data_IF_001912353029
#
_entry.id   IF_001912353029
#
_cell.length_a   1.000
_cell.length_b   1.000
_cell.length_c   1.000
_cell.angle_alpha   90.00
_cell.angle_beta   90.00
_cell.angle_gamma   90.00
#
_symmetry.space_group_name_H-M   'P 1'
#
loop_
_entity.id
_entity.type
_entity.pdbx_description
1 polymer ?
#
# COMPACT_ATOMS: atom_id res chain seq x y z
N UNK A 1 -8.02 -22.60 -27.72
CA UNK A 1 -7.99 -21.92 -26.35
C UNK A 1 -6.67 -22.23 -26.06
N UNK A 2 -5.37 -21.70 -25.79
CA UNK A 2 -4.21 -22.17 -24.90
C UNK A 2 -4.77 -22.59 -23.60
N UNK A 3 -4.01 -23.25 -22.86
CA UNK A 3 -4.70 -23.57 -21.48
C UNK A 3 -3.86 -22.27 -20.55
N UNK A 4 -3.17 -21.45 -21.45
CA UNK A 4 -2.52 -20.21 -20.54
C UNK A 4 -3.21 -19.29 -20.91
N UNK A 5 -4.18 -18.90 -21.73
CA UNK A 5 -5.23 -17.78 -21.70
C UNK A 5 -5.44 -17.76 -20.07
N UNK A 6 -6.25 -18.61 -19.37
CA UNK A 6 -6.93 -18.55 -18.15
C UNK A 6 -6.01 -17.64 -17.14
N UNK A 7 -4.81 -17.48 -17.03
CA UNK A 7 -3.68 -16.81 -16.06
C UNK A 7 -3.58 -15.43 -16.36
N UNK A 8 -3.52 -15.05 -17.83
CA UNK A 8 -3.67 -13.93 -18.25
C UNK A 8 -5.04 -13.01 -19.11
N UNK A 9 -6.03 -13.80 -18.42
CA UNK A 9 -7.24 -13.02 -18.95
C UNK A 9 -7.63 -11.82 -18.64
N UNK A 10 -7.74 -10.74 -19.71
CA UNK A 10 -7.87 -9.12 -19.82
C UNK A 10 -9.13 -8.77 -18.65
N UNK A 11 -9.50 -8.09 -17.97
CA UNK A 11 -10.49 -7.52 -17.86
C UNK A 11 -11.51 -6.82 -18.49
N UNK A 12 -12.10 -7.24 -18.60
CA UNK A 12 -12.83 -6.19 -20.03
C UNK A 12 -12.64 -5.34 -20.18
N UNK A 13 -12.19 -4.30 -19.58
CA UNK A 13 -12.07 -3.22 -19.83
C UNK A 13 -10.61 -2.76 -20.09
N UNK A 14 -10.09 -2.90 -21.46
CA UNK A 14 -8.61 -2.54 -22.02
C UNK A 14 -7.66 -1.47 -21.88
N UNK A 15 -8.48 0.17 -20.97
CA UNK A 15 -8.24 0.55 -20.29
C UNK A 15 -7.56 0.57 -18.98
N UNK A 16 -7.46 -0.74 -18.40
CA UNK A 16 -7.03 -0.82 -16.91
C UNK A 16 -5.45 -1.78 -17.37
N UNK A 17 -4.99 -0.88 -16.69
CA UNK A 17 -3.47 -1.25 -16.72
C UNK A 17 -3.15 -2.56 -16.25
N UNK A 18 -2.68 -3.75 -16.69
CA UNK A 18 -2.38 -5.06 -16.27
C UNK A 18 -1.06 -4.61 -15.22
N UNK A 19 0.28 -4.01 -15.71
CA UNK A 19 1.40 -4.33 -14.72
C UNK A 19 1.26 -2.48 -14.24
N UNK A 20 0.37 -2.14 -13.38
CA UNK A 20 0.49 -0.95 -12.77
C UNK A 20 1.56 0.00 -11.93
N UNK A 21 2.54 -1.20 -11.15
CA UNK A 21 3.25 -1.04 -10.06
C UNK A 21 4.20 -2.02 -10.38
N UNK A 22 5.83 -1.69 -10.19
CA UNK A 22 7.05 -2.48 -10.66
C UNK A 22 7.55 -1.87 -9.04
N UNK A 23 7.90 -2.71 -8.39
CA UNK A 23 8.69 -2.60 -6.98
C UNK A 23 10.06 -3.06 -7.19
N UNK A 24 10.68 -1.83 -7.12
CA UNK A 24 12.46 -2.08 -6.92
C UNK A 24 13.10 -2.23 -5.58
N UNK A 25 13.53 -2.98 -5.18
CA UNK A 25 13.95 -3.44 -4.14
C UNK A 25 15.19 -3.07 -4.10
N UNK A 26 15.73 -2.04 -3.87
CA UNK A 26 17.30 -1.57 -4.68
C UNK A 26 18.40 -1.93 -3.37
N UNK A 27 18.21 -2.16 -2.39
CA UNK A 27 19.04 -2.73 -1.38
C UNK A 27 17.67 -2.74 -0.13
N UNK A 28 18.29 -4.48 0.37
CA UNK A 28 17.24 -4.37 1.75
C UNK A 28 17.92 -3.55 3.08
N UNK A 29 19.16 -2.93 2.75
CA UNK A 29 19.47 -2.37 3.86
C UNK A 29 18.94 -0.83 4.73
N UNK A 30 18.56 -1.40 5.68
CA UNK A 30 17.91 -0.03 6.38
C UNK A 30 18.96 0.32 7.59
N UNK A 31 18.80 1.78 7.48
CA UNK A 31 19.90 2.79 8.84
C UNK A 31 19.21 2.34 10.29
N UNK A 32 18.14 2.63 10.13
CA UNK A 32 16.98 1.88 11.47
C UNK A 32 16.32 1.15 11.70
N UNK A 33 15.80 0.69 12.94
CA UNK A 33 15.40 -0.80 13.26
C UNK A 33 14.05 -0.72 13.97
N UNK A 34 12.71 -0.38 13.13
CA UNK A 34 11.97 -0.55 13.66
C UNK A 34 11.62 -1.86 13.86
N UNK A 35 11.00 -2.31 14.93
CA UNK A 35 10.22 -3.52 15.50
C UNK A 35 9.18 -4.27 14.70
N UNK A 36 8.48 -3.60 14.23
CA UNK A 36 7.42 -4.29 13.31
C UNK A 36 7.39 -4.16 11.97
N UNK A 37 8.64 -4.04 11.50
CA UNK A 37 8.99 -3.93 9.97
C UNK A 37 9.11 -5.57 9.72
N UNK A 38 8.51 -5.82 8.46
CA UNK A 38 8.09 -6.94 7.72
C UNK A 38 9.08 -7.61 7.03
N UNK A 39 10.34 -6.40 6.90
CA UNK A 39 11.34 -6.69 5.81
C UNK A 39 12.77 -7.77 6.46
N UNK A 40 13.23 -8.69 5.71
CA UNK A 40 14.11 -9.21 6.42
C UNK A 40 15.16 -9.01 5.62
N UNK A 41 16.16 -9.31 6.68
CA UNK A 41 17.94 -9.65 5.85
C UNK A 41 18.21 -7.75 5.75
N UNK A 42 17.80 -7.27 6.60
CA UNK A 42 17.96 -5.45 6.86
C UNK A 42 19.40 -4.80 7.24
N UNK A 43 20.26 -5.40 7.41
CA UNK A 43 21.36 -5.30 7.95
C UNK A 43 22.43 -5.68 6.33
N UNK A 44 21.91 -6.40 5.34
CA UNK A 44 22.80 -6.96 4.03
C UNK A 44 22.45 -5.23 3.12
N UNK A 45 24.34 -5.12 2.88
CA UNK A 45 24.20 -4.29 2.04
C UNK A 45 24.56 -4.18 0.66
N UNK A 46 23.87 -5.26 0.76
CA UNK A 46 23.53 -5.92 -1.11
C UNK A 46 23.20 -4.22 -1.78
N UNK A 47 23.31 -4.25 -2.82
CA UNK A 47 22.45 -3.11 -4.07
C UNK A 47 22.35 -4.18 -5.42
N UNK A 48 21.04 -3.53 -5.96
CA UNK A 48 20.78 -4.04 -7.09
C UNK A 48 21.41 -3.07 -8.12
N UNK A 49 21.99 -4.13 -9.17
CA UNK A 49 23.05 -3.65 -10.71
C UNK A 49 21.80 -2.97 -11.79
N UNK A 50 22.61 -2.05 -11.97
CA UNK A 50 22.39 -1.72 -13.48
C UNK A 50 21.78 -2.39 -14.25
N UNK A 51 22.29 -3.80 -14.20
CA UNK A 51 21.85 -4.89 -15.22
C UNK A 51 20.98 -5.23 -14.56
N UNK A 52 20.69 -5.60 -13.20
CA UNK A 52 19.05 -6.10 -13.05
C UNK A 52 18.05 -5.02 -13.17
N UNK A 53 18.44 -3.59 -13.07
CA UNK A 53 17.23 -2.48 -13.31
C UNK A 53 17.21 -2.95 -14.90
N UNK A 54 18.36 -2.76 -15.98
CA UNK A 54 18.18 -3.00 -17.09
C UNK A 54 17.09 -3.80 -17.78
N UNK A 55 17.46 -5.50 -17.29
CA UNK A 55 16.60 -6.54 -17.72
C UNK A 55 14.84 -6.64 -17.22
N UNK A 56 14.93 -5.80 -16.24
CA UNK A 56 13.37 -6.22 -15.65
C UNK A 56 12.67 -4.77 -16.71
N UNK A 57 13.36 -3.71 -16.92
CA UNK A 57 12.27 -2.49 -18.14
C UNK A 57 12.11 -3.34 -19.10
N UNK A 58 13.58 -3.62 -19.80
CA UNK A 58 13.47 -4.30 -21.19
C UNK A 58 12.23 -5.56 -20.80
N UNK A 59 12.08 -6.48 -20.13
CA UNK A 59 11.24 -7.86 -19.92
C UNK A 59 9.44 -7.22 -19.40
N UNK A 60 9.14 -6.23 -18.42
CA UNK A 60 8.28 -5.89 -18.16
C UNK A 60 7.98 -5.16 -19.46
N UNK A 61 8.43 -4.32 -20.37
CA UNK A 61 7.63 -3.43 -21.66
C UNK A 61 7.41 -4.95 -22.82
N UNK A 62 8.79 -5.80 -22.99
CA UNK A 62 8.52 -6.55 -23.81
C UNK A 62 7.69 -7.65 -23.81
N UNK A 63 7.14 -7.54 -22.91
CA UNK A 63 5.83 -8.52 -21.77
C UNK A 63 4.57 -7.99 -22.47
N UNK A 64 4.36 -6.76 -23.00
CA UNK A 64 3.06 -5.98 -23.51
C UNK A 64 2.06 -5.82 -22.73
N UNK A 65 2.49 -5.75 -21.21
CA UNK A 65 1.25 -5.55 -19.98
C UNK A 65 1.24 -4.31 -19.84
N UNK A 66 1.98 -2.79 -19.74
CA UNK A 66 1.62 -2.33 -19.41
C UNK A 66 0.96 -1.25 -20.53
N UNK A 67 -0.58 -0.84 -20.29
CA UNK A 67 -1.39 -0.81 -21.10
C UNK A 67 -1.40 1.02 -20.70
N UNK A 68 -1.05 1.96 -19.34
CA UNK A 68 -0.78 3.51 -18.94
C UNK A 68 0.25 3.41 -18.06
N UNK A 69 0.32 4.82 -17.41
CA UNK A 69 1.83 5.05 -16.71
C UNK A 69 2.08 3.59 -15.94
N UNK A 70 3.48 3.69 -15.72
CA UNK A 70 4.21 2.86 -15.08
C UNK A 70 4.45 3.57 -13.57
N UNK A 71 4.14 3.18 -12.88
CA UNK A 71 4.27 3.56 -11.43
C UNK A 71 5.74 2.44 -11.01
N UNK A 72 6.68 3.01 -10.33
CA UNK A 72 8.39 2.48 -10.06
C UNK A 72 8.40 3.07 -8.72
N UNK A 73 8.36 1.95 -7.96
CA UNK A 73 8.47 2.44 -6.22
C UNK A 73 9.93 1.94 -5.72
N UNK A 74 10.38 2.61 -5.40
CA UNK A 74 11.62 2.48 -4.80
C UNK A 74 11.62 2.05 -3.08
N UNK A 75 11.43 0.78 -3.24
CA UNK A 75 11.06 0.59 -1.43
C UNK A 75 11.97 -0.74 -0.50
N UNK A 76 11.63 -0.90 0.28
CA UNK A 76 12.27 -2.08 1.20
C UNK A 76 13.60 -1.38 1.53
N UNK A 77 13.97 -2.11 2.72
CA UNK A 77 15.06 -1.27 3.22
C UNK A 77 14.71 0.22 3.71
N UNK A 78 15.94 1.36 3.59
CA UNK A 78 15.99 2.83 3.08
C UNK A 78 16.00 2.74 1.75
N UNK A 79 15.74 3.96 1.13
CA UNK A 79 15.81 4.16 -0.37
C UNK A 79 17.02 5.21 -0.36
N UNK A 80 17.19 5.67 0.65
CA UNK A 80 18.21 7.26 0.70
C UNK A 80 19.70 6.38 1.12
N UNK A 81 19.71 5.34 1.50
CA UNK A 81 21.50 5.12 2.05
C UNK A 81 22.11 5.00 0.65
N UNK A 82 21.26 4.43 -0.16
CA UNK A 82 22.36 5.16 -1.16
C UNK A 82 22.11 6.05 -2.17
N UNK A 83 23.55 6.55 -2.47
CA UNK A 83 23.72 7.65 -3.21
C UNK A 83 22.65 8.13 -4.24
N UNK A 84 22.93 9.43 -4.05
CA UNK A 84 22.18 9.98 -5.33
C UNK A 84 22.54 9.50 -6.53
N UNK A 85 24.00 9.51 -7.22
CA UNK A 85 23.84 9.14 -8.41
C UNK A 85 24.16 7.49 -8.64
N UNK A 86 23.41 6.91 -7.95
CA UNK A 86 23.07 5.44 -7.77
C UNK A 86 21.71 5.99 -8.71
N UNK A 87 20.23 6.48 -8.29
CA UNK A 87 19.40 6.76 -8.97
C UNK A 87 19.47 7.38 -9.64
N UNK A 88 20.64 8.63 -10.27
CA UNK A 88 20.80 9.04 -11.87
C UNK A 88 20.70 8.14 -12.19
N UNK A 89 22.18 7.37 -12.57
CA UNK A 89 22.17 6.15 -13.10
C UNK A 89 20.73 5.02 -13.69
N UNK A 90 20.00 4.87 -12.55
CA UNK A 90 19.15 3.71 -12.49
C UNK A 90 18.21 4.14 -13.34
N UNK A 91 17.24 5.76 -12.88
CA UNK A 91 16.54 6.83 -14.09
C UNK A 91 17.57 6.53 -15.59
N UNK A 92 18.15 7.04 -15.59
CA UNK A 92 18.80 7.13 -17.26
C UNK A 92 18.85 5.53 -17.56
N UNK A 93 19.02 4.30 -17.30
CA UNK A 93 19.09 3.18 -17.29
C UNK A 93 17.69 2.90 -17.73
N UNK A 94 16.33 3.26 -16.53
CA UNK A 94 15.12 2.93 -17.37
C UNK A 94 14.87 3.80 -18.42
N UNK A 95 14.76 4.92 -18.53
CA UNK A 95 14.73 5.85 -19.47
C UNK A 95 14.89 5.59 -21.02
N UNK A 96 16.42 4.68 -20.91
CA UNK A 96 16.91 4.40 -22.32
C UNK A 96 16.14 3.04 -22.66
N UNK A 97 15.55 2.53 -21.71
CA UNK A 97 14.94 1.13 -22.26
C UNK A 97 13.34 1.23 -22.34
N UNK A 98 12.63 1.96 -21.77
CA UNK A 98 11.54 2.21 -22.07
C UNK A 98 11.06 2.91 -23.25
N UNK A 99 10.41 2.15 -23.53
CA UNK A 99 9.35 2.72 -25.08
C UNK A 99 9.18 4.32 -25.30
N UNK A 100 9.67 4.78 -26.30
CA UNK A 100 8.95 6.04 -26.68
C UNK A 100 7.62 6.43 -26.32
N UNK A 101 7.77 7.55 -25.60
CA UNK A 101 6.14 7.77 -25.09
C UNK A 101 5.66 7.32 -23.63
N UNK A 102 6.66 6.50 -23.12
CA UNK A 102 6.66 5.50 -22.42
C UNK A 102 6.11 6.91 -20.50
N UNK A 103 5.27 6.94 -20.05
CA UNK A 103 5.10 7.41 -18.67
C UNK A 103 5.35 6.47 -17.35
N UNK A 104 6.15 6.98 -16.95
CA UNK A 104 7.06 6.27 -15.64
C UNK A 104 7.36 7.16 -14.87
N UNK A 105 6.39 6.36 -13.58
CA UNK A 105 6.02 7.87 -12.32
C UNK A 105 7.62 6.86 -11.47
N UNK A 106 8.25 7.80 -10.77
CA UNK A 106 9.41 7.52 -9.57
C UNK A 106 8.69 8.00 -8.66
N UNK A 107 8.38 6.88 -7.16
CA UNK A 107 8.09 6.75 -5.94
C UNK A 107 9.13 6.42 -5.37
N UNK A 108 9.21 6.96 -3.94
CA UNK A 108 9.95 6.70 -3.39
C UNK A 108 9.58 6.84 -1.44
N UNK A 109 9.61 5.06 -0.33
CA UNK A 109 8.92 5.80 0.14
C UNK A 109 10.37 5.51 1.43
N UNK A 110 10.52 6.65 2.62
CA UNK A 110 11.40 6.91 3.16
C UNK A 110 11.39 6.70 4.54
N UNK A 111 12.11 6.67 5.80
CA UNK A 111 11.75 7.12 7.13
C UNK A 111 11.97 8.29 6.95
N UNK A 112 12.66 9.18 6.17
CA UNK A 112 13.12 10.49 5.68
C UNK A 112 14.51 11.35 6.76
N UNK A 113 15.05 10.22 7.68
CA UNK A 113 16.08 10.28 8.50
C UNK A 113 17.36 10.99 7.50
N UNK A 114 17.41 10.65 6.22
CA UNK A 114 18.74 11.20 5.42
C UNK A 114 18.22 11.84 4.72
N UNK A 115 17.24 12.50 4.76
CA UNK A 115 16.59 13.77 3.64
C UNK A 115 17.90 15.05 3.94
N UNK A 116 18.22 15.52 2.65
CA UNK A 116 19.24 16.25 2.60
C UNK A 116 18.64 17.33 1.36
N UNK A 117 19.74 18.43 1.43
CA UNK A 117 19.28 19.24 0.49
C UNK A 117 19.51 18.82 -1.00
N UNK A 118 20.63 17.93 -0.88
CA UNK A 118 21.09 17.01 -2.35
C UNK A 118 19.26 16.59 -3.05
N UNK A 119 19.25 15.79 -1.54
CA UNK A 119 18.28 14.92 -2.20
C UNK A 119 16.62 15.91 -2.24
N UNK A 120 16.38 17.10 -1.66
CA UNK A 120 15.49 17.55 -2.19
C UNK A 120 15.70 18.36 -3.48
N UNK A 121 16.78 18.79 -4.11
CA UNK A 121 17.04 19.18 -5.37
C UNK A 121 16.93 17.59 -6.19
N UNK A 122 17.09 16.95 -6.09
CA UNK A 122 17.34 15.20 -6.92
C UNK A 122 15.30 15.27 -7.08
N UNK A 123 14.87 15.33 -6.27
CA UNK A 123 13.57 15.06 -6.26
C UNK A 123 12.39 15.80 -6.65
N UNK A 124 12.74 17.00 -6.15
CA UNK A 124 12.71 18.41 -7.57
C UNK A 124 12.98 18.25 -8.92
N UNK A 125 13.79 17.79 -9.46
CA UNK A 125 14.19 18.09 -10.34
C UNK A 125 14.27 16.32 -11.50
N UNK A 126 13.76 15.71 -10.78
CA UNK A 126 13.09 14.23 -11.60
C UNK A 126 11.71 13.83 -11.07
N UNK A 127 10.93 14.64 -10.34
CA UNK A 127 10.03 15.11 -10.23
C UNK A 127 9.43 13.90 -9.51
N UNK A 128 10.18 13.04 -8.41
CA UNK A 128 10.21 12.25 -7.47
C UNK A 128 8.69 12.06 -6.76
N UNK A 129 8.03 11.07 -6.31
CA UNK A 129 6.73 11.37 -5.53
C UNK A 129 7.38 10.35 -3.88
N UNK A 130 7.66 11.34 -3.04
CA UNK A 130 7.89 10.66 -1.60
C UNK A 130 6.79 10.45 -0.79
N UNK A 131 7.25 9.69 -0.09
CA UNK A 131 6.06 9.47 1.49
C UNK A 131 7.26 9.00 2.45
N UNK A 132 6.69 10.04 3.37
CA UNK A 132 7.46 9.73 4.48
C UNK A 132 6.62 8.55 5.77
N UNK A 133 7.66 7.79 6.57
CA UNK A 133 7.03 6.74 7.75
C UNK A 133 7.20 7.46 8.65
N UNK A 134 6.03 8.00 9.17
CA UNK A 134 5.94 8.73 10.60
C UNK A 134 4.63 8.08 11.55
N UNK A 135 4.95 7.81 12.61
CA UNK A 135 3.89 7.17 13.29
C UNK A 135 3.03 8.44 14.21
N UNK A 136 3.95 9.53 14.27
CA UNK A 136 3.00 10.49 14.99
C UNK A 136 3.94 11.69 15.73
N UNK A 137 3.63 11.96 17.10
CA UNK A 137 4.27 12.54 18.38
C UNK A 137 5.44 11.59 18.56
N UNK A 138 6.59 12.47 18.85
CA UNK A 138 7.91 11.76 18.83
C UNK A 138 7.91 10.39 20.31
N UNK A 139 6.71 10.14 21.27
CA UNK A 139 7.04 9.41 22.17
C UNK A 139 5.98 8.40 21.50
N UNK A 140 5.28 8.23 20.48
CA UNK A 140 4.56 7.24 19.76
C UNK A 140 5.62 6.78 18.67
N UNK A 141 5.87 7.16 17.89
CA UNK A 141 7.09 7.20 16.98
C UNK A 141 8.37 6.12 17.11
N UNK A 142 8.94 7.01 18.40
CA UNK A 142 10.01 6.75 18.65
C UNK A 142 10.38 4.96 19.95
N UNK A 143 9.05 4.58 20.09
CA UNK A 143 8.73 3.57 20.89
C UNK A 143 8.49 2.60 19.60
N UNK A 144 8.63 2.76 18.47
CA UNK A 144 9.09 1.39 17.58
C UNK A 144 9.91 2.03 16.51
N UNK A 145 10.07 3.16 15.81
CA UNK A 145 11.07 3.75 14.88
C UNK A 145 12.64 3.85 15.69
N UNK A 146 13.10 3.56 15.73
CA UNK A 146 14.70 3.18 16.61
C UNK A 146 15.45 3.02 15.75
N UNK A 147 17.32 3.95 16.00
CA UNK A 147 18.19 3.52 15.16
C UNK A 147 18.28 1.89 15.70
N UNK A 148 19.93 1.42 14.78
CA UNK A 148 20.25 0.15 15.43
C UNK A 148 20.54 0.18 16.73
N UNK A 149 20.90 1.52 17.45
CA UNK A 149 21.54 1.51 18.84
C UNK A 149 20.54 1.89 19.88
N UNK A 150 19.55 1.71 19.33
CA UNK A 150 18.32 1.69 20.41
C UNK A 150 17.48 3.31 20.15
N UNK A 151 18.12 3.96 19.83
CA UNK A 151 17.60 5.74 19.84
C UNK A 151 16.28 6.06 19.33
N UNK A 152 15.44 6.86 19.58
CA UNK A 152 14.50 7.25 18.42
C UNK A 152 14.65 7.85 17.55
N UNK A 153 14.19 7.81 16.51
CA UNK A 153 14.10 8.80 14.86
C UNK A 153 13.64 9.90 14.79
N UNK A 154 12.49 10.18 15.71
CA UNK A 154 11.58 11.18 15.15
C UNK A 154 12.48 12.72 15.04
N UNK A 155 13.24 13.19 15.39
CA UNK A 155 13.96 14.20 15.54
C UNK A 155 14.81 14.50 14.10
N UNK A 156 15.11 13.15 13.56
CA UNK A 156 15.82 13.52 12.60
C UNK A 156 14.46 13.27 10.98
N UNK A 157 13.85 12.12 11.54
CA UNK A 157 12.79 12.61 10.53
C UNK A 157 11.92 13.50 10.58
N UNK A 158 11.53 14.34 11.38
CA UNK A 158 10.99 15.97 11.59
C UNK A 158 12.25 16.67 10.69
N UNK A 159 13.57 16.47 10.44
CA UNK A 159 14.59 17.84 10.35
C UNK A 159 14.15 17.09 8.45
N UNK A 160 13.80 16.22 8.10
CA UNK A 160 13.73 15.88 6.76
C UNK A 160 12.37 16.20 6.49
N UNK A 161 11.50 16.38 6.90
CA UNK A 161 10.23 16.63 6.64
C UNK A 161 9.93 18.15 6.78
N UNK A 162 10.84 18.79 7.58
CA UNK A 162 10.99 20.36 7.39
C UNK A 162 12.15 20.54 6.05
N UNK A 163 12.70 20.05 5.67
CA UNK A 163 13.67 20.42 4.41
C UNK A 163 12.39 19.57 3.34
N UNK A 164 11.76 19.10 2.79
CA UNK A 164 10.93 19.03 1.81
C UNK A 164 9.63 19.94 2.03
N UNK A 165 9.14 20.77 3.12
CA UNK A 165 8.45 21.83 3.21
C UNK A 165 9.76 23.17 2.71
N UNK A 166 10.49 23.14 2.87
CA UNK A 166 11.03 24.66 2.77
C UNK A 166 11.81 24.85 1.29
N UNK A 167 11.32 23.26 0.86
CA UNK A 167 11.66 23.09 -0.74
C UNK A 167 10.48 22.96 -1.31
N UNK A 168 9.33 23.09 -0.90
CA UNK A 168 8.11 22.97 -1.57
C UNK A 168 7.75 22.08 -2.05
N UNK A 169 8.18 20.57 -1.65
CA UNK A 169 8.19 19.39 -2.25
C UNK A 169 7.03 18.60 -1.77
N UNK A 170 6.27 18.29 -2.33
CA UNK A 170 4.70 17.51 -1.66
C UNK A 170 5.22 16.26 -1.36
N UNK A 171 4.43 15.71 -0.24
CA UNK A 171 4.63 14.20 0.54
C UNK A 171 3.65 13.81 1.01
N UNK A 172 3.48 12.86 1.20
CA UNK A 172 2.69 11.99 2.09
C UNK A 172 2.98 11.34 3.30
N UNK A 173 2.52 11.21 4.18
CA UNK A 173 2.64 10.36 5.60
C UNK A 173 2.41 9.28 5.56
N UNK A 174 2.72 7.81 5.87
CA UNK A 174 2.00 6.47 5.99
C UNK A 174 2.84 6.27 7.63
N UNK A 175 1.81 6.32 8.31
CA UNK A 175 1.62 6.55 9.95
C UNK A 175 1.25 4.79 9.98
N UNK A 176 2.00 3.94 10.94
CA UNK A 176 2.12 2.58 11.65
C UNK A 176 0.60 2.86 12.90
N UNK A 177 -0.32 2.28 12.46
CA UNK A 177 -1.37 2.03 13.90
C UNK A 177 -0.73 0.61 14.92
N UNK A 178 -0.71 0.96 15.86
CA UNK A 178 -0.25 0.19 17.28
C UNK A 178 -1.25 0.17 18.24
N UNK A 179 -1.31 -0.76 19.15
CA UNK A 179 -2.10 -0.75 20.48
C UNK A 179 -1.71 0.56 20.91
N UNK A 180 -0.61 0.96 21.03
CA UNK A 180 -0.06 2.51 21.69
C UNK A 180 -0.70 3.74 21.17
N UNK A 181 -0.96 3.35 20.07
CA UNK A 181 -1.47 4.32 19.29
C UNK A 181 -3.58 4.67 19.55
N UNK A 182 -3.87 3.44 20.10
CA UNK A 182 -5.19 3.57 19.76
C UNK A 182 -5.97 4.46 20.90
N UNK A 183 -5.25 4.97 21.51
CA UNK A 183 -6.17 5.87 22.88
C UNK A 183 -5.76 7.40 22.49
N UNK A 184 -4.96 7.82 21.40
CA UNK A 184 -4.34 8.75 20.80
C UNK A 184 -4.97 9.38 19.55
N UNK A 185 -5.77 9.18 18.90
CA UNK A 185 -6.12 9.73 17.77
C UNK A 185 -6.55 11.23 17.69
N UNK A 186 -7.00 11.88 18.64
CA UNK A 186 -6.85 13.51 18.65
C UNK A 186 -5.67 13.71 18.78
N UNK A 187 -4.32 13.81 19.72
CA UNK A 187 -2.95 13.71 19.57
C UNK A 187 -2.69 13.57 18.19
N UNK A 188 -2.71 12.37 17.47
CA UNK A 188 -1.87 11.63 16.25
C UNK A 188 -2.23 12.69 15.29
N UNK A 189 -3.91 12.91 14.81
CA UNK A 189 -4.79 13.69 14.27
C UNK A 189 -3.99 15.46 14.08
N UNK A 190 -4.12 15.72 14.90
CA UNK A 190 -3.48 17.25 15.90
C UNK A 190 -1.66 17.28 15.22
N UNK A 191 -1.29 16.79 15.69
CA UNK A 191 -0.02 16.36 15.21
C UNK A 191 0.53 16.39 13.78
N UNK A 192 -0.65 15.60 12.82
CA UNK A 192 0.21 15.96 11.63
C UNK A 192 -0.63 17.27 10.69
N UNK A 193 -1.67 17.47 11.45
CA UNK A 193 -2.83 18.86 10.71
C UNK A 193 -1.68 20.50 11.36
N UNK A 194 -1.06 19.77 12.39
CA UNK A 194 -0.17 21.36 12.71
C UNK A 194 1.09 21.16 11.62
N UNK A 195 1.58 20.31 11.80
CA UNK A 195 2.79 20.17 10.76
C UNK A 195 2.20 20.77 8.97
N UNK A 196 1.14 20.75 9.13
CA UNK A 196 0.73 20.92 7.74
C UNK A 196 0.63 19.85 6.79
N UNK A 197 0.69 18.45 6.84
CA UNK A 197 0.47 17.40 6.14
C UNK A 197 -0.70 17.14 5.77
N UNK A 198 -0.69 17.38 4.10
CA UNK A 198 -1.43 17.09 3.57
C UNK A 198 -2.21 16.12 2.93
N UNK A 199 -1.80 14.80 3.27
CA UNK A 199 -1.99 13.55 3.17
C UNK A 199 -1.07 12.63 3.97
N UNK A 200 -2.13 12.02 4.98
CA UNK A 200 -1.71 10.29 6.06
C UNK A 200 -2.46 9.53 5.39
N UNK A 201 -2.05 8.17 5.20
CA UNK A 201 -2.20 6.90 5.13
C UNK A 201 -2.33 6.52 6.99
N UNK A 202 -2.78 5.85 7.43
CA UNK A 202 -2.79 4.92 8.67
C UNK A 202 -2.96 3.41 8.11
N UNK A 203 -2.26 2.71 8.53
CA UNK A 203 -1.02 1.07 8.31
C UNK A 203 -1.81 0.70 9.55
N UNK A 204 -2.90 -0.08 9.78
CA UNK A 204 -2.60 -1.18 10.94
C UNK A 204 -1.06 -1.72 11.14
N UNK A 205 -0.67 -1.94 12.43
CA UNK A 205 0.30 -2.71 12.39
C UNK A 205 -0.11 -4.87 12.35
N UNK A 206 0.23 -4.71 11.08
CA UNK A 206 0.21 -6.03 10.17
C UNK A 206 0.70 -7.27 10.75
N UNK A 207 0.23 -8.59 10.60
CA UNK A 207 1.15 -9.50 10.71
C UNK A 207 1.30 -10.26 9.22
N UNK A 208 2.78 -9.87 8.87
CA UNK A 208 3.36 -10.07 7.47
C UNK A 208 5.01 -10.12 7.25
N UNK A 209 4.97 -11.48 6.29
CA UNK A 209 6.61 -12.06 6.11
C UNK A 209 7.13 -11.77 7.70
N UNK A 210 8.77 -10.56 8.04
CA UNK A 210 9.15 -10.74 8.93
C UNK A 210 9.08 -10.30 10.61
N UNK A 211 7.41 -9.54 10.13
CA UNK A 211 6.87 -9.09 11.57
C UNK A 211 5.33 -10.31 11.62
N UNK A 212 5.88 -11.48 12.19
CA UNK A 212 5.03 -12.20 12.94
C UNK A 212 3.83 -12.43 13.99
N UNK A 213 3.90 -11.07 14.23
CA UNK A 213 3.01 -10.97 15.40
C UNK A 213 2.53 -9.76 15.43
N UNK A 214 0.93 -8.90 15.94
CA UNK A 214 0.77 -7.75 15.92
C UNK A 214 0.26 -7.30 17.14
N UNK A 215 0.66 -6.71 17.88
CA UNK A 215 -0.05 -5.84 18.84
C UNK A 215 -1.41 -5.54 19.25
N UNK A 216 -2.21 -5.02 18.24
CA UNK A 216 -3.67 -5.14 17.27
C UNK A 216 -4.74 -6.31 17.36
N UNK A 217 -3.81 -7.76 17.64
CA UNK A 217 -3.91 -9.20 17.57
C UNK A 217 -4.68 -9.96 18.80
N UNK A 218 -4.40 -8.90 19.92
CA UNK A 218 -4.12 -9.41 21.20
C UNK A 218 -5.98 -9.57 21.98
N UNK A 219 -7.24 -8.77 21.60
CA UNK A 219 -8.17 -9.07 22.46
C UNK A 219 -9.36 -8.75 21.53
N UNK A 220 -10.87 -8.96 21.38
CA UNK A 220 -11.98 -8.92 21.45
C UNK A 220 -12.08 -6.96 21.46
N UNK A 221 -11.69 -6.67 22.94
CA UNK A 221 -11.56 -5.07 22.83
C UNK A 221 -10.62 -4.51 22.19
N UNK A 222 -9.99 -4.70 21.04
CA UNK A 222 -8.82 -4.10 20.39
C UNK A 222 -9.91 -3.92 18.92
N UNK A 223 -10.42 -4.91 18.57
CA UNK A 223 -11.33 -3.79 17.43
C UNK A 223 -12.72 -2.97 17.91
N UNK A 224 -12.83 -2.77 19.27
CA UNK A 224 -13.94 -1.72 19.50
C UNK A 224 -12.86 -0.48 19.74
N UNK A 225 -11.89 -0.54 20.12
CA UNK A 225 -10.54 0.48 20.38
C UNK A 225 -10.31 0.75 18.84
N UNK A 226 -10.02 0.23 18.11
CA UNK A 226 -9.93 0.28 16.31
C UNK A 226 -10.97 1.28 15.52
N UNK A 227 -11.81 0.60 16.31
CA UNK A 227 -12.94 1.22 15.55
C UNK A 227 -13.26 2.48 16.42
N UNK A 228 -13.21 3.32 17.46
CA UNK A 228 -13.21 4.35 18.32
C UNK A 228 -12.26 5.30 17.65
N UNK A 229 -10.87 4.60 17.36
CA UNK A 229 -9.76 5.36 16.97
C UNK A 229 -10.08 5.68 15.60
N UNK A 230 -10.37 5.18 14.52
CA UNK A 230 -10.83 5.18 13.02
C UNK A 230 -12.10 6.67 12.95
N UNK A 231 -12.42 5.89 14.01
CA UNK A 231 -13.99 6.92 14.06
C UNK A 231 -13.94 8.65 14.29
N UNK A 232 -12.69 8.60 15.65
CA UNK A 232 -12.42 10.15 15.86
C UNK A 232 -11.56 10.66 15.22
N UNK A 233 -10.56 9.39 14.35
CA UNK A 233 -9.84 10.38 12.95
C UNK A 233 -11.08 10.70 12.37
N UNK A 234 -12.00 10.28 12.08
CA UNK A 234 -12.66 10.78 10.44
C UNK A 234 -13.78 11.77 10.93
N UNK A 235 -14.05 11.74 12.60
CA UNK A 235 -14.79 13.28 13.16
C UNK A 235 -13.77 14.32 12.70
N UNK A 236 -12.40 14.22 13.54
CA UNK A 236 -11.64 15.41 13.47
C UNK A 236 -11.25 15.76 11.85
N UNK A 237 -11.16 15.02 10.83
CA UNK A 237 -11.13 15.29 9.43
C UNK A 237 -12.15 15.91 9.37
N UNK A 238 -13.74 15.92 9.61
CA UNK A 238 -14.56 16.08 8.92
C UNK A 238 -14.60 17.50 9.65
N UNK A 239 -14.20 17.87 11.04
CA UNK A 239 -14.27 19.30 11.63
C UNK A 239 -13.81 20.14 11.50
N UNK A 240 -12.21 19.16 11.03
CA UNK A 240 -11.27 20.30 10.31
C UNK A 240 -11.49 20.48 9.11
N UNK A 241 -12.87 20.70 8.36
CA UNK A 241 -12.90 20.78 6.68
C UNK A 241 -12.05 20.10 5.76
N UNK A 242 -11.55 19.06 6.05
CA UNK A 242 -10.92 17.97 5.34
C UNK A 242 -9.70 18.49 4.74
N UNK A 243 -9.17 19.17 5.44
CA UNK A 243 -7.75 20.01 4.91
C UNK A 243 -6.58 18.84 5.08
N UNK A 244 -6.64 18.04 5.72
CA UNK A 244 -5.68 16.85 5.27
C UNK A 244 -6.22 15.65 5.32
N UNK A 245 -5.89 15.25 4.08
CA UNK A 245 -6.52 13.94 3.13
C UNK A 245 -6.34 12.98 4.03
N UNK A 246 -6.80 11.82 4.19
CA UNK A 246 -7.15 10.75 4.99
C UNK A 246 -6.98 9.25 4.04
N UNK A 247 -6.19 8.56 3.08
CA UNK A 247 -6.10 7.45 2.22
C UNK A 247 -7.51 6.40 2.34
N UNK A 248 -7.50 6.47 3.65
CA UNK A 248 -8.33 5.14 3.71
C UNK A 248 -10.40 5.76 3.39
N UNK A 249 -9.94 7.01 4.03
CA UNK A 249 -11.43 7.35 3.60
C UNK A 249 -11.70 8.17 2.21
N UNK A 250 -10.82 8.89 2.31
CA UNK A 250 -10.72 8.51 0.51
C UNK A 250 -10.71 8.02 -0.59
N UNK A 251 -10.42 6.34 -0.23
CA UNK A 251 -10.46 5.55 -0.95
C UNK A 251 -11.84 5.31 -0.93
N UNK A 252 -12.22 4.83 0.38
CA UNK A 252 -14.00 4.63 0.43
C UNK A 252 -14.72 5.44 -0.04
N UNK A 253 -14.79 6.75 -0.07
CA UNK A 253 -15.18 7.72 -0.41
C UNK A 253 -15.64 7.48 -2.21
N UNK A 254 -14.31 7.54 -3.08
CA UNK A 254 -14.14 7.54 -4.52
C UNK A 254 -14.98 5.97 -4.81
N UNK A 255 -14.74 5.07 -3.99
CA UNK A 255 -15.14 4.08 -4.46
C UNK A 255 -16.60 4.04 -4.31
N UNK A 256 -17.18 4.49 -3.09
CA UNK A 256 -18.73 4.67 -3.11
C UNK A 256 -19.14 5.25 -4.27
N UNK A 257 -18.63 6.14 -4.58
CA UNK A 257 -19.41 7.39 -5.48
C UNK A 257 -19.34 6.55 -7.09
N UNK A 258 -17.78 5.88 -7.09
CA UNK A 258 -18.04 5.18 -8.72
C UNK A 258 -18.78 3.79 -8.63
N UNK A 259 -20.04 4.56 -9.26
CA UNK A 259 -21.41 3.83 -10.11
C UNK A 259 -21.13 2.68 -10.45
N UNK A 260 -19.78 2.13 -11.16
CA UNK A 260 -19.37 0.83 -11.53
C UNK A 260 -19.49 -0.10 -10.66
N UNK A 261 -18.76 0.50 -9.25
CA UNK A 261 -18.71 -0.68 -8.06
C UNK A 261 -19.67 -1.49 -7.63
N UNK A 262 -20.80 -0.75 -7.50
CA UNK A 262 -21.85 -1.44 -6.56
C UNK A 262 -23.04 -2.34 -7.16
N UNK A 263 -22.82 -2.13 -8.82
CA UNK A 263 -24.16 -2.73 -9.51
C UNK A 263 -23.92 -4.48 -10.31
N UNK A 264 -22.37 -4.93 -10.25
CA UNK A 264 -22.04 -5.42 -11.12
C UNK A 264 -21.63 -6.54 -10.42
N UNK A 265 -22.07 -7.62 -9.82
CA UNK A 265 -21.49 -9.39 -8.96
C UNK A 265 -20.30 -9.69 -9.83
N UNK A 266 -20.86 -9.33 -11.10
CA UNK A 266 -20.07 -9.63 -12.29
C UNK A 266 -18.34 -9.24 -12.34
N UNK A 267 -18.06 -7.90 -11.93
CA UNK A 267 -17.12 -7.07 -12.18
C UNK A 267 -16.63 -6.40 -10.73
N UNK A 268 -16.16 -7.06 -9.90
CA UNK A 268 -15.75 -7.16 -9.07
C UNK A 268 -14.65 -5.65 -9.36
N UNK A 269 -14.71 -4.34 -8.21
CA UNK A 269 -13.67 -3.52 -8.09
C UNK A 269 -12.00 -4.30 -8.88
N UNK A 270 -11.24 -3.45 -9.59
CA UNK A 270 -10.38 -4.34 -10.12
C UNK A 270 -9.42 -4.12 -8.70
N UNK A 271 -8.45 -5.44 -8.67
CA UNK A 271 -7.51 -5.10 -7.07
C UNK A 271 -6.35 -5.75 -7.68
N UNK A 272 -5.06 -5.10 -7.67
CA UNK A 272 -4.14 -5.25 -8.14
C UNK A 272 -3.33 -6.67 -7.29
N UNK A 273 -3.25 -6.65 -6.48
CA UNK A 273 -2.90 -7.74 -5.29
C UNK A 273 -3.50 -9.07 -5.39
N UNK A 274 -4.59 -9.16 -6.37
CA UNK A 274 -5.07 -10.66 -6.88
C UNK A 274 -4.51 -10.75 -8.24
N UNK A 275 -3.91 -10.42 -9.04
CA UNK A 275 -3.96 -10.24 -10.49
C UNK A 275 -2.68 -10.63 -10.42
N UNK A 276 -1.96 -12.38 -10.87
CA UNK A 276 -0.93 -11.94 -11.43
C UNK A 276 0.02 -10.60 -12.30
N UNK A 277 1.22 -10.54 -11.73
CA UNK A 277 2.23 -9.28 -11.92
C UNK A 277 1.21 -8.22 -11.89
N UNK A 278 -0.06 -8.14 -11.82
CA UNK A 278 -0.60 -6.53 -11.27
C UNK A 278 0.38 -5.64 -10.54
N UNK A 279 1.12 -6.43 -9.39
CA UNK A 279 2.20 -5.44 -8.70
C UNK A 279 3.24 -6.75 -9.01
N UNK A 280 4.71 -6.29 -10.31
CA UNK A 280 5.97 -6.77 -10.07
C UNK A 280 6.70 -6.43 -9.01
N UNK A 281 7.40 -7.30 -8.39
CA UNK A 281 8.53 -6.80 -7.23
C UNK A 281 10.12 -7.55 -7.69
N UNK A 282 10.87 -7.18 -7.70
CA UNK A 282 12.24 -7.22 -8.30
C UNK A 282 13.15 -6.80 -7.16
N UNK A 283 13.46 -7.90 -6.06
CA UNK A 283 15.22 -7.78 -5.13
C UNK A 283 16.46 -7.12 -5.62
N UNK A 284 17.08 -6.96 -4.80
CA UNK A 284 18.40 -6.82 -5.88
C UNK A 284 19.51 -7.19 -6.03
N UNK A 285 19.23 -8.70 -6.43
CA UNK A 285 19.74 -9.67 -6.92
C UNK A 285 19.02 -10.42 -8.11
N UNK A 286 17.89 -9.85 -8.55
CA UNK A 286 16.96 -10.28 -9.86
C UNK A 286 16.21 -10.65 -9.36
N UNK A 287 15.86 -11.64 -8.04
CA UNK A 287 14.66 -12.01 -7.91
C UNK A 287 13.22 -11.53 -8.24
N UNK A 288 12.28 -12.04 -8.78
CA UNK A 288 11.19 -11.43 -8.76
C UNK A 288 9.96 -12.00 -8.28
N UNK A 289 9.14 -11.46 -7.54
CA UNK A 289 7.89 -12.07 -6.91
C UNK A 289 6.50 -11.44 -7.71
N UNK A 290 5.16 -11.79 -7.52
CA UNK A 290 4.21 -10.76 -8.05
C UNK A 290 3.57 -11.26 -6.69
N UNK A 291 1.54 -10.39 -6.62
CA UNK A 291 0.80 -10.16 -5.89
C UNK A 291 0.77 -8.99 -4.52
N UNK A 292 2.32 -9.29 -3.86
CA UNK A 292 2.86 -8.49 -3.03
C UNK A 292 4.43 -8.60 -2.87
N UNK A 293 4.84 -7.28 -2.22
CA UNK A 293 6.76 -7.41 -1.88
C UNK A 293 7.17 -7.83 -0.49
N UNK A 294 5.60 -8.37 0.11
CA UNK A 294 5.87 -9.03 1.18
C UNK A 294 6.37 -10.47 1.21
N UNK A 295 5.78 -11.14 0.07
CA UNK A 295 6.06 -12.05 -0.87
C UNK A 295 7.62 -12.54 -1.02
N UNK A 296 7.87 -11.38 -1.74
CA UNK A 296 9.81 -11.64 -2.38
C UNK A 296 10.90 -11.65 -0.81
N UNK A 297 11.44 -12.72 -1.26
CA UNK A 297 12.40 -13.23 0.18
C UNK A 297 11.98 -14.06 1.27
N UNK A 298 11.14 -14.36 1.19
CA UNK A 298 9.76 -15.19 1.99
C UNK A 298 9.64 -17.07 1.65
N UNK A 299 9.93 -17.64 2.45
CA UNK A 299 9.25 -19.24 2.01
C UNK A 299 8.27 -19.52 3.10
N UNK A 300 7.37 -20.67 2.33
CA UNK A 300 6.73 -21.17 2.65
C UNK A 300 6.58 -22.93 2.75
N UNK A 301 6.31 -23.52 3.95
CA UNK A 301 6.22 -25.01 4.29
C UNK A 301 5.53 -25.41 2.89
N UNK A 302 4.80 -24.81 2.31
CA UNK A 302 3.97 -25.83 1.00
C UNK A 302 4.83 -25.02 0.07
N UNK A 303 5.07 -24.14 -0.84
CA UNK A 303 4.98 -23.63 -2.04
C UNK A 303 6.40 -23.10 -2.24
N UNK A 304 7.64 -23.42 -0.95
CA UNK A 304 8.74 -23.27 -1.07
C UNK A 304 8.92 -21.62 -0.94
N UNK A 305 10.13 -21.19 -1.58
CA UNK A 305 10.09 -19.76 -2.01
C UNK A 305 8.62 -19.26 -2.36
N UNK A 306 8.71 -17.88 -2.32
CA UNK A 306 7.74 -17.15 -2.94
C UNK A 306 8.05 -15.93 -4.28
N UNK A 307 9.66 -15.96 -4.71
CA UNK A 307 9.94 -15.80 -5.89
C UNK A 307 9.55 -17.21 -6.53
N UNK A 308 9.30 -16.56 -8.10
CA UNK A 308 8.96 -17.56 -8.99
C UNK A 308 10.36 -17.58 -10.14
N UNK A 309 11.59 -17.13 -9.80
CA UNK A 309 12.42 -16.98 -10.93
C UNK A 309 13.40 -15.72 -10.77
N UNK A 310 14.56 -15.54 -11.67
CA UNK A 310 15.18 -14.43 -11.47
C UNK A 310 15.38 -13.39 -12.72
N UNK A 311 15.10 -12.05 -13.18
CA UNK A 311 15.06 -11.25 -13.88
C UNK A 311 16.17 -11.18 -15.34
N UNK A 312 17.24 -11.71 -14.46
CA UNK A 312 18.04 -12.09 -15.39
C UNK A 312 18.45 -13.11 -16.38
N UNK A 313 17.51 -14.00 -15.56
CA UNK A 313 18.07 -15.73 -16.19
C UNK A 313 16.81 -16.08 -17.37
N UNK A 314 15.02 -15.42 -16.67
CA UNK A 314 14.15 -15.91 -17.48
C UNK A 314 13.02 -14.59 -17.62
N UNK A 315 12.60 -15.14 -18.18
CA UNK A 315 11.15 -13.71 -18.53
C UNK A 315 10.06 -14.27 -17.66
N UNK A 316 9.87 -12.96 -16.89
CA UNK A 316 9.02 -13.24 -15.60
C UNK A 316 7.21 -13.98 -16.19
N UNK A 317 6.95 -13.40 -17.08
CA UNK A 317 5.62 -14.48 -17.71
C UNK A 317 5.86 -15.83 -18.19
N UNK A 318 6.94 -16.48 -18.21
CA UNK A 318 6.95 -17.64 -18.18
C UNK A 318 7.00 -18.03 -16.57
N UNK A 319 6.58 -17.83 -15.92
CA UNK A 319 6.63 -18.43 -14.55
C UNK A 319 5.06 -19.16 -14.10
N UNK A 320 3.91 -18.74 -15.37
CA UNK A 320 2.76 -19.26 -15.34
C UNK A 320 2.85 -20.67 -15.13
N UNK A 321 4.21 -20.77 -16.10
CA UNK A 321 4.05 -22.19 -16.70
C UNK A 321 4.51 -23.35 -15.75
N UNK A 322 4.72 -22.76 -14.35
CA UNK A 322 5.47 -23.76 -13.45
C UNK A 322 4.24 -23.95 -12.55
N UNK A 323 4.69 -25.36 -12.01
CA UNK A 323 3.63 -25.94 -11.02
C UNK A 323 3.09 -25.31 -9.74
N UNK A 324 4.59 -24.61 -9.85
CA UNK A 324 4.59 -24.00 -8.36
C UNK A 324 3.70 -22.47 -8.55
N UNK A 325 3.77 -21.69 -9.49
CA UNK A 325 2.82 -20.40 -9.81
C UNK A 325 1.22 -20.91 -9.82
N UNK A 326 1.04 -22.16 -10.39
CA UNK A 326 -0.22 -22.83 -10.54
C UNK A 326 -0.80 -22.73 -9.15
N UNK A 327 -0.01 -23.70 -8.25
CA UNK A 327 -0.70 -23.67 -7.12
C UNK A 327 -1.09 -22.49 -6.20
N UNK A 328 -0.72 -21.84 -6.19
CA UNK A 328 -0.11 -20.64 -5.74
C UNK A 328 -1.12 -19.33 -6.49
N UNK A 329 -1.42 -19.87 -7.28
CA UNK A 329 -2.76 -19.03 -8.12
C UNK A 329 -3.70 -19.80 -7.84
N UNK A 330 -4.23 -20.97 -7.65
CA UNK A 330 -5.33 -21.84 -7.52
C UNK A 330 -5.87 -21.50 -6.08
N UNK A 331 -4.81 -21.38 -5.45
CA UNK A 331 -5.23 -21.59 -3.58
C UNK A 331 -5.76 -19.63 -3.52
N UNK A 332 -5.32 -18.80 -4.19
CA UNK A 332 -5.36 -17.23 -4.23
C UNK A 332 -6.82 -17.43 -5.12
N UNK A 333 -7.37 -18.04 -5.74
CA UNK A 333 -8.02 -17.90 -7.10
C UNK A 333 -9.59 -18.63 -5.82
N UNK A 334 -9.24 -19.38 -5.06
CA UNK A 334 -10.20 -20.38 -4.02
C UNK A 334 -10.80 -19.11 -2.79
N UNK A 335 -9.49 -18.94 -2.58
CA UNK A 335 -10.09 -17.38 -1.33
C UNK A 335 -10.59 -16.46 -2.23
N UNK A 336 -10.28 -15.88 -3.01
CA UNK A 336 -11.08 -14.89 -3.85
C UNK A 336 -12.71 -15.22 -4.15
N UNK A 337 -13.01 -16.58 -3.74
CA UNK A 337 -14.16 -17.62 -4.34
C UNK A 337 -14.90 -17.20 -2.96
N UNK A 338 -14.18 -17.93 -1.92
CA UNK A 338 -14.51 -17.92 -0.36
C UNK A 338 -15.32 -16.42 -0.18
N UNK A 339 -14.15 -15.36 -0.93
CA UNK A 339 -14.60 -13.59 -0.32
C UNK A 339 -16.25 -13.19 -1.16
N UNK A 340 -16.29 -13.97 -2.21
CA UNK A 340 -17.35 -14.18 -3.50
C UNK A 340 -18.94 -14.24 -2.84
N UNK A 341 -18.39 -15.71 -2.13
CA UNK A 341 -19.44 -16.30 -1.72
C UNK A 341 -19.62 -16.27 -0.23
N UNK A 342 -19.39 -15.01 0.56
CA UNK A 342 -19.75 -14.81 1.83
C UNK A 342 -19.22 -13.04 2.56
N UNK A 343 -18.75 -12.91 1.25
CA UNK A 343 -18.63 -11.41 1.92
C UNK A 343 -19.28 -10.49 1.11
N UNK A 344 -19.89 -9.22 1.71
CA UNK A 344 -20.54 -8.22 1.15
C UNK A 344 -20.07 -7.18 0.87
N UNK A 345 -18.82 -7.00 1.50
CA UNK A 345 -17.45 -6.17 0.59
C UNK A 345 -17.14 -6.63 -0.63
N UNK A 346 -17.44 -7.75 -1.00
CA UNK A 346 -16.74 -8.54 -2.17
C UNK A 346 -16.58 -7.71 -3.35
N UNK A 347 -17.65 -6.72 -3.76
CA UNK A 347 -17.52 -5.93 -4.63
C UNK A 347 -16.88 -4.61 -4.76
N UNK A 348 -16.75 -4.31 -3.51
CA UNK A 348 -16.47 -2.93 -3.11
C UNK A 348 -13.83 -3.52 -2.60
N UNK A 349 -13.67 -4.47 -2.99
CA UNK A 349 -12.89 -4.62 -2.11
C UNK A 349 -11.79 -6.13 -3.29
N UNK A 350 -12.64 -6.40 -4.12
CA UNK A 350 -12.14 -7.58 -5.08
C UNK A 350 -11.26 -9.11 -5.05
N UNK A 351 -11.63 -9.06 -3.38
CA UNK A 351 -11.21 -10.50 -2.87
C UNK A 351 -10.03 -10.06 -1.95
N UNK A 352 -9.67 -8.93 -1.27
CA UNK A 352 -8.39 -8.94 -0.28
C UNK A 352 -6.96 -8.64 -0.66
N UNK A 353 -6.33 -9.12 0.17
CA UNK A 353 -4.69 -8.83 -0.14
C UNK A 353 -4.32 -10.34 0.26
N UNK A 354 -4.08 -11.44 -0.78
CA UNK A 354 -3.09 -12.44 -0.75
C UNK A 354 -2.38 -12.52 0.53
N UNK A 355 -1.32 -11.83 0.41
CA UNK A 355 0.03 -11.71 1.69
C UNK A 355 -0.71 -12.09 2.94
N UNK A 356 -1.61 -11.20 3.28
CA UNK A 356 -2.09 -10.89 4.72
C UNK A 356 -3.13 -12.70 4.94
N UNK A 357 -4.09 -12.69 4.02
CA UNK A 357 -4.17 -14.48 3.93
C UNK A 357 -3.22 -15.43 4.03
N UNK A 358 -2.30 -15.03 3.77
CA UNK A 358 -0.78 -16.64 4.21
C UNK A 358 -0.40 -16.36 5.32
N UNK A 359 -0.43 -14.92 5.89
CA UNK A 359 0.70 -14.69 7.03
C UNK A 359 -0.39 -14.44 8.19
N UNK A 360 -1.39 -14.23 7.80
CA UNK A 360 -2.42 -14.53 9.26
C UNK A 360 -3.45 -15.83 9.01
N UNK A 361 -3.66 -16.30 8.12
CA UNK A 361 -4.19 -17.53 8.55
C UNK A 361 -3.65 -18.77 8.07
N UNK A 362 -2.33 -18.79 7.36
CA UNK A 362 -1.46 -19.67 7.11
C UNK A 362 -1.73 -20.46 5.56
N UNK A 363 -3.15 -19.70 4.84
CA UNK A 363 -3.41 -19.60 3.50
C UNK A 363 -3.47 -19.05 2.68
N UNK A 364 -3.72 -18.53 1.48
CA UNK A 364 -4.07 -18.20 0.72
C UNK A 364 -5.22 -18.35 0.49
N UNK A 365 -6.00 -19.48 0.30
CA UNK A 365 -7.41 -20.03 0.14
C UNK A 365 -8.18 -19.59 1.48
N UNK A 366 -8.38 -18.66 2.26
CA UNK A 366 -8.65 -17.67 2.97
C UNK A 366 -9.68 -16.56 3.01
N UNK A 367 -10.52 -16.40 3.58
CA UNK A 367 -11.75 -15.27 3.42
C UNK A 367 -10.84 -13.86 4.05
N UNK A 368 -11.14 -14.42 5.50
CA UNK A 368 -11.51 -12.46 6.21
C UNK A 368 -9.75 -12.33 6.73
N UNK A 369 -9.25 -11.34 7.25
CA UNK A 369 -8.14 -11.09 8.07
C UNK A 369 -7.98 -10.04 8.90
N UNK A 370 -7.32 -9.96 9.64
CA UNK A 370 -7.36 -8.40 10.15
C UNK A 370 -7.28 -7.31 9.38
N UNK A 371 -6.72 -7.64 8.45
CA UNK A 371 -6.01 -6.31 7.61
C UNK A 371 -7.52 -5.93 6.91
N UNK A 372 -8.30 -6.66 6.52
CA UNK A 372 -9.33 -6.51 5.56
C UNK A 372 -10.75 -6.74 7.09
N UNK A 373 -10.61 -6.61 7.71
CA UNK A 373 -11.63 -5.77 8.81
C UNK A 373 -10.98 -4.34 9.19
N UNK A 374 -10.17 -4.37 9.38
CA UNK A 374 -9.62 -2.94 9.94
C UNK A 374 -8.89 -1.72 8.97
N UNK A 375 -8.64 -2.20 7.85
CA UNK A 375 -8.19 -1.28 6.82
C UNK A 375 -9.15 -1.01 5.38
N UNK A 376 -9.92 -2.04 5.17
CA UNK A 376 -10.95 -2.35 4.43
C UNK A 376 -12.75 -1.76 5.22
N UNK A 377 -12.43 -3.06 5.45
CA UNK A 377 -14.54 -2.55 5.98
C UNK A 377 -14.56 -1.16 7.33
N UNK A 378 -13.86 -1.25 8.13
CA UNK A 378 -13.87 -0.38 8.92
C UNK A 378 -14.14 1.14 8.32
N UNK A 379 -13.20 1.58 7.36
CA UNK A 379 -13.46 3.29 7.01
C UNK A 379 -14.25 2.92 5.65
N UNK A 380 -14.56 1.62 5.24
CA UNK A 380 -15.91 1.66 4.39
C UNK A 380 -17.47 2.24 5.20
N UNK A 381 -17.40 1.59 6.24
CA UNK A 381 -18.45 1.27 6.77
C UNK A 381 -18.83 2.90 7.90
N UNK A 382 -17.51 3.39 8.24
CA UNK A 382 -17.11 5.16 8.53
C UNK A 382 -18.20 5.64 7.89
N UNK A 383 -17.37 5.75 6.27
CA UNK A 383 -17.79 6.84 5.47
C UNK A 383 -19.46 6.29 5.01
N UNK A 384 -19.92 5.10 4.87
CA UNK A 384 -20.99 4.70 4.36
C UNK A 384 -22.58 5.44 5.55
N UNK A 385 -22.00 5.36 6.89
CA UNK A 385 -22.58 5.24 7.56
C UNK A 385 -22.95 7.05 7.61
N UNK A 386 -21.78 7.62 7.31
CA UNK A 386 -22.22 9.30 7.63
C UNK A 386 -22.55 9.49 6.63
N UNK A 387 -22.64 9.41 5.07
CA UNK A 387 -23.09 9.39 3.80
C UNK A 387 -24.82 9.04 4.10
N UNK A 388 -25.35 8.44 4.60
CA UNK A 388 -26.39 7.44 5.31
C UNK A 388 -27.23 8.68 6.03
N UNK A 389 -26.46 9.00 7.15
CA UNK A 389 -26.57 10.37 8.15
C UNK A 389 -27.10 11.77 7.28
N UNK A 390 -26.15 12.08 6.54
CA UNK A 390 -26.33 13.63 5.69
C UNK A 390 -27.78 13.18 4.41
N UNK A 391 -28.09 11.89 4.08
CA UNK A 391 -28.92 11.78 3.35
C UNK A 391 -31.04 12.25 4.26
N UNK A 392 -30.37 10.99 5.60
CA UNK A 392 -31.72 11.32 6.16
C UNK A 392 -31.97 12.92 7.17
N UNK A 393 -31.19 13.40 7.15
CA UNK A 393 -31.13 15.07 7.33
C UNK A 393 -31.57 15.80 6.60
N UNK A 394 -30.74 15.56 5.25
CA UNK A 394 -31.54 16.52 4.19
C UNK A 394 -33.08 16.25 3.64
N UNK A 395 -33.34 14.75 3.61
CA UNK A 395 -35.02 14.26 3.44
C UNK A 395 -36.04 14.78 5.08
N UNK A 396 -35.61 15.05 5.88
CA UNK A 396 -36.11 15.65 6.90
C UNK A 396 -36.91 16.92 6.85
N UNK A 397 -35.36 17.30 6.69
CA UNK A 397 -35.59 19.19 6.24
C UNK A 397 -36.18 19.21 5.01
N UNK A 398 -36.61 18.55 3.99
CA UNK A 398 -37.87 18.64 3.00
C UNK A 398 -39.25 18.30 3.19
N UNK A 399 -39.37 18.03 4.53
CA UNK A 399 -40.67 17.43 4.53
C UNK A 399 -41.29 19.07 5.31
N UNK A 400 -42.40 19.72 4.60
CA UNK A 400 -43.28 20.59 4.98
C UNK A 400 -43.47 20.42 6.22
N UNK A 401 -43.63 21.52 7.48
CA UNK A 401 -44.63 21.51 8.45
C UNK A 401 -45.38 20.96 8.53
N UNK A 402 -45.86 20.04 9.57
CA UNK A 402 -47.45 19.76 9.57
C UNK A 402 -48.15 20.78 10.23
N UNK A 403 -48.95 21.47 9.27
CA UNK A 403 -50.04 22.51 9.73
C UNK A 403 -50.97 21.40 10.15
N UNK A 404 -50.70 21.85 11.57
CA UNK A 404 -51.63 21.58 12.65
C UNK A 404 -53.14 22.07 12.19
N UNK A 405 -54.10 21.70 11.73
CA UNK A 405 -55.63 22.04 11.25
C UNK A 405 -56.02 21.96 12.32
N UNK A 406 -56.29 23.45 13.40
CA UNK A 406 -57.10 23.77 14.21
C UNK A 406 -58.71 23.28 13.85
N UNK A 407 -59.38 22.59 14.04
CA UNK A 407 -60.75 22.43 14.09
C UNK A 407 -61.34 23.63 14.72
N UNK A 408 -62.03 24.29 14.35
CA UNK A 408 -62.90 25.42 15.14
C UNK A 408 -64.71 24.93 15.10
#
# INVERSE_FOLDING_TARGET
MDQNDQFLTFPDDPRSPWISLLVLQPSPFCNINCDYCYLPNRTSKKRMSMQVIAATIEKVFAAELVFGPLTVIWHAGEPLVLPISYYEQAFEEIRKRAPAGAVIRHCMQSNGTLLSEAWCNFIKTHNVSIGLSIDGPAWIHDAHRKTRSGRGTHDAAMRGLRRLQAHDIPFHVISVITMLSLGHAEEIYRFFAELGVSQVGFNIEEIEAGNVSSSLNSSPMTSESIQTFMTAVFDLHKTDGGHMRIREFDAALAKIQSRKSLRSSDFPYFNEQVRPFGILSVDCDGNYSTYSPELLGMNSPKYGSFGFGNILENDFVDAVETTKFRSIFEDIQSGIKLCKDSCAYYGYCGGGAPANKYYENGSFATAETMYCRYSVKLPFDIVLNDLETMVATNESAKEPPILQRRCS
#
